data_IF_117787810416
#
_entry.id   IF_117787810416
#
_cell.length_a   1.000
_cell.length_b   1.000
_cell.length_c   1.000
_cell.angle_alpha   90.00
_cell.angle_beta   90.00
_cell.angle_gamma   90.00
#
_symmetry.space_group_name_H-M   'P 1'
#
loop_
_entity.id
_entity.type
_entity.pdbx_description
1 polymer ?
#
# COMPACT_ATOMS: atom_id res chain seq x y z
N UNK A 1 -29.49 -14.19 -29.07
CA UNK A 1 -29.13 -15.63 -28.36
C UNK A 1 -28.76 -14.93 -27.13
N UNK A 2 -29.55 -14.59 -25.98
CA UNK A 2 -29.17 -14.01 -24.31
C UNK A 2 -28.17 -14.94 -23.43
N UNK A 3 -27.05 -14.16 -23.73
CA UNK A 3 -25.95 -14.52 -23.28
C UNK A 3 -26.09 -14.18 -21.85
N UNK A 4 -25.72 -15.89 -21.54
CA UNK A 4 -26.38 -15.90 -20.14
C UNK A 4 -25.04 -14.58 -19.46
N UNK A 5 -25.35 -13.87 -18.08
CA UNK A 5 -24.57 -13.17 -17.56
C UNK A 5 -23.01 -13.68 -16.92
N UNK A 6 -22.12 -13.04 -17.23
CA UNK A 6 -20.64 -13.74 -16.53
C UNK A 6 -20.90 -14.21 -15.47
N UNK A 7 -20.16 -14.76 -14.85
CA UNK A 7 -20.26 -15.42 -13.75
C UNK A 7 -19.52 -14.42 -12.93
N UNK A 8 -20.05 -13.40 -11.90
CA UNK A 8 -18.85 -12.22 -11.55
C UNK A 8 -19.27 -12.59 -9.77
N UNK A 9 -18.14 -12.24 -8.95
CA UNK A 9 -17.47 -12.26 -8.16
C UNK A 9 -18.43 -11.24 -6.99
N UNK A 10 -19.02 -11.39 -6.00
CA UNK A 10 -19.35 -9.92 -5.46
C UNK A 10 -18.08 -9.14 -4.81
N UNK A 11 -18.52 -7.78 -4.97
CA UNK A 11 -17.28 -6.87 -4.58
C UNK A 11 -17.31 -6.90 -3.69
N UNK A 12 -15.45 -6.89 -3.37
CA UNK A 12 -14.87 -6.87 -1.69
C UNK A 12 -15.44 -5.83 -1.25
N UNK A 13 -15.08 -5.73 0.29
CA UNK A 13 -15.42 -4.97 0.93
C UNK A 13 -13.98 -3.86 1.04
N UNK A 14 -14.09 -2.77 1.32
CA UNK A 14 -12.70 -1.79 1.04
C UNK A 14 -12.28 -2.72 2.74
N UNK A 15 -10.81 -2.18 2.26
CA UNK A 15 -9.73 -2.48 3.48
C UNK A 15 -9.60 -1.40 4.29
N UNK A 16 -10.10 -1.63 5.39
CA UNK A 16 -9.57 -0.67 6.59
C UNK A 16 -8.42 -1.15 6.70
N UNK A 17 -7.56 -0.33 7.24
CA UNK A 17 -5.98 -1.26 7.92
C UNK A 17 -6.13 -2.22 9.18
N UNK A 18 -7.41 -3.05 9.26
CA UNK A 18 -7.24 -3.78 10.36
C UNK A 18 -6.77 -5.02 10.38
N UNK A 19 -5.31 -5.77 10.49
CA UNK A 19 -4.81 -6.49 10.46
C UNK A 19 -5.78 -8.05 10.19
N UNK A 20 -6.44 -8.42 11.64
CA UNK A 20 -7.12 -9.30 11.28
C UNK A 20 -8.17 -9.38 10.48
N UNK A 21 -8.23 -8.41 9.98
CA UNK A 21 -9.68 -8.42 8.44
C UNK A 21 -8.64 -8.38 7.06
N UNK A 22 -7.42 -8.36 7.13
CA UNK A 22 -6.04 -8.54 6.18
C UNK A 22 -6.59 -10.12 5.38
N UNK A 23 -6.64 -11.52 6.57
CA UNK A 23 -6.56 -12.08 6.18
C UNK A 23 -7.66 -12.78 5.19
N UNK A 24 -8.79 -12.26 5.36
CA UNK A 24 -9.81 -12.08 4.96
C UNK A 24 -10.29 -11.22 3.85
N UNK A 25 -9.46 -10.33 3.45
CA UNK A 25 -9.97 -9.54 2.06
C UNK A 25 -8.74 -9.79 1.22
N UNK A 26 -7.75 -10.13 1.78
CA UNK A 26 -6.48 -10.68 0.56
C UNK A 26 -6.49 -11.43 -0.48
N UNK A 27 -7.29 -12.72 0.13
CA UNK A 27 -8.17 -13.49 -1.03
C UNK A 27 -8.91 -13.19 -2.18
N UNK A 28 -10.23 -12.35 -0.84
CA UNK A 28 -11.00 -11.75 -1.92
C UNK A 28 -10.90 -10.48 -2.99
N UNK A 29 -9.48 -10.25 -2.59
CA UNK A 29 -9.42 -9.02 -3.67
C UNK A 29 -8.39 -9.87 -4.97
N UNK A 30 -8.08 -11.07 -4.94
CA UNK A 30 -6.86 -11.87 -5.17
C UNK A 30 -7.82 -12.87 -6.09
N UNK A 31 -8.86 -13.13 -5.50
CA UNK A 31 -10.25 -14.07 -6.23
C UNK A 31 -10.73 -13.16 -7.85
N UNK A 32 -11.38 -11.55 -7.10
CA UNK A 32 -11.73 -10.65 -7.68
C UNK A 32 -11.03 -10.58 -8.95
N UNK A 33 -9.50 -10.00 -8.90
CA UNK A 33 -8.32 -9.98 -9.95
C UNK A 33 -8.24 -11.18 -10.79
N UNK A 34 -8.05 -12.40 -10.14
CA UNK A 34 -8.41 -13.74 -11.39
C UNK A 34 -9.36 -13.51 -12.10
N UNK A 35 -10.64 -13.62 -11.80
CA UNK A 35 -12.18 -13.22 -12.89
C UNK A 35 -11.85 -12.33 -13.50
N UNK A 36 -11.48 -10.87 -12.81
CA UNK A 36 -11.92 -9.87 -13.84
C UNK A 36 -10.71 -9.18 -14.69
N UNK A 37 -9.19 -10.43 -14.49
CA UNK A 37 -7.94 -9.63 -14.89
C UNK A 37 -8.04 -9.77 -16.72
N UNK A 38 -9.20 -10.50 -17.25
CA UNK A 38 -9.20 -10.06 -18.72
C UNK A 38 -9.71 -8.94 -19.39
N UNK A 39 -10.45 -7.91 -18.44
CA UNK A 39 -11.28 -6.61 -18.29
C UNK A 39 -10.75 -5.81 -17.73
N UNK A 40 -9.52 -6.32 -16.71
CA UNK A 40 -8.24 -5.23 -15.56
C UNK A 40 -6.97 -5.23 -16.52
N UNK A 41 -7.23 -4.64 -17.77
CA UNK A 41 -5.88 -4.50 -18.69
C UNK A 41 -4.52 -5.16 -18.57
N UNK A 42 -4.02 -4.49 -17.60
CA UNK A 42 -2.49 -4.38 -17.40
C UNK A 42 -2.32 -3.98 -15.68
N UNK A 43 -0.84 -4.64 -15.29
CA UNK A 43 -0.18 -4.41 -14.01
C UNK A 43 -1.42 -3.12 -13.64
N UNK A 44 -0.96 -1.91 -13.95
CA UNK A 44 -1.23 -0.36 -13.80
C UNK A 44 -2.64 -0.75 -13.46
N UNK A 45 -3.57 -1.13 -14.34
CA UNK A 45 -5.23 -1.08 -13.52
C UNK A 45 -5.41 -1.87 -12.75
N UNK A 46 -4.91 -3.57 -12.54
CA UNK A 46 -4.88 -4.16 -11.28
C UNK A 46 -4.18 -3.39 -10.09
N UNK A 47 -3.34 -2.36 -10.09
CA UNK A 47 -3.07 -1.48 -8.59
C UNK A 47 -3.94 -0.85 -8.21
N UNK A 48 -4.59 0.07 -9.70
CA UNK A 48 -5.62 0.95 -9.39
C UNK A 48 -6.52 0.28 -8.69
N UNK A 49 -7.44 -0.49 -9.34
CA UNK A 49 -8.13 -1.42 -9.10
C UNK A 49 -7.94 -2.18 -7.12
N UNK A 50 -7.03 -2.19 -7.09
CA UNK A 50 -6.59 -2.71 -5.48
C UNK A 50 -6.41 -1.50 -4.84
N UNK A 51 -5.94 -0.15 -4.87
CA UNK A 51 -6.01 1.04 -4.27
C UNK A 51 -7.34 1.64 -4.15
N UNK A 52 -7.98 1.66 -5.07
CA UNK A 52 -9.51 2.01 -5.04
C UNK A 52 -10.65 1.60 -4.15
N UNK A 53 -10.18 -0.62 -3.66
CA UNK A 53 -10.92 -1.11 -2.40
C UNK A 53 -10.06 -1.22 -1.32
N UNK A 54 -8.97 -0.11 -1.14
CA UNK A 54 -8.53 0.82 0.19
C UNK A 54 -9.34 1.77 0.89
N UNK A 55 -9.55 2.01 2.16
CA UNK A 55 -10.31 3.06 3.01
C UNK A 55 -9.02 4.38 2.52
N UNK A 56 -10.02 5.32 2.11
CA UNK A 56 -9.08 6.30 2.49
C UNK A 56 -8.25 7.16 3.07
N UNK A 57 -8.19 6.73 4.39
CA UNK A 57 -7.07 6.74 5.41
C UNK A 57 -5.91 5.46 5.15
N UNK A 58 -6.19 4.48 4.77
CA UNK A 58 -5.10 3.64 4.33
C UNK A 58 -4.48 4.25 2.92
N UNK A 59 -4.96 4.52 2.04
CA UNK A 59 -4.21 5.16 0.97
C UNK A 59 -3.42 6.31 1.02
N UNK A 60 -4.37 7.05 2.01
CA UNK A 60 -3.21 8.11 2.73
C UNK A 60 -1.29 7.87 3.21
N UNK A 61 -2.16 6.69 4.15
CA UNK A 61 -0.60 6.04 4.14
C UNK A 61 0.32 5.38 3.52
N UNK A 62 -0.66 5.22 2.65
CA UNK A 62 0.47 4.81 1.61
C UNK A 62 0.93 5.64 1.16
N UNK A 63 0.59 6.83 0.77
CA UNK A 63 1.18 8.00 -0.17
C UNK A 63 2.27 8.39 1.01
N UNK A 64 1.89 8.22 1.97
CA UNK A 64 3.36 9.12 3.30
C UNK A 64 4.19 8.43 2.79
N UNK A 65 4.06 7.30 2.93
CA UNK A 65 4.76 6.45 2.64
C UNK A 65 6.09 6.25 1.69
N UNK A 66 5.04 6.41 0.67
CA UNK A 66 5.88 6.43 -0.50
C UNK A 66 6.63 8.03 -0.90
N UNK A 67 6.01 9.22 0.08
CA UNK A 67 6.92 10.53 -0.27
C UNK A 67 7.88 10.60 1.10
N UNK A 68 7.86 9.60 1.83
CA UNK A 68 9.12 9.56 2.69
C UNK A 68 10.03 8.67 2.36
N UNK A 69 9.50 7.30 1.37
CA UNK A 69 10.89 6.58 0.13
C UNK A 69 11.17 7.61 -0.87
N UNK A 70 10.60 8.63 -1.45
CA UNK A 70 11.24 9.15 -2.12
C UNK A 70 11.79 10.84 -1.54
N UNK A 71 11.59 10.81 -0.49
CA UNK A 71 12.70 12.14 0.29
C UNK A 71 13.70 11.24 0.66
N UNK A 72 13.80 10.05 1.36
CA UNK A 72 14.58 9.34 1.34
C UNK A 72 15.63 8.92 -0.11
N UNK A 73 15.23 8.59 -0.96
CA UNK A 73 15.73 8.30 -2.46
C UNK A 73 16.26 9.63 -2.37
N UNK A 74 15.88 10.88 -2.69
CA UNK A 74 16.14 11.93 -2.74
C UNK A 74 17.44 13.02 -2.58
N UNK A 75 17.68 12.58 -1.28
CA UNK A 75 18.63 13.09 -0.16
C UNK A 75 19.31 14.47 -0.44
N UNK A 76 19.05 14.94 -0.46
CA UNK A 76 19.81 16.40 0.03
C UNK A 76 20.77 16.34 1.03
N UNK A 77 20.72 15.08 1.78
CA UNK A 77 21.50 15.12 3.22
C UNK A 77 21.87 13.75 2.67
N UNK A 78 23.42 13.50 2.47
CA UNK A 78 24.42 12.60 2.13
C UNK A 78 23.53 11.81 3.37
N UNK A 79 24.10 10.23 3.33
CA UNK A 79 23.93 8.59 3.80
C UNK A 79 24.88 9.61 5.16
N UNK A 80 25.37 9.87 5.03
CA UNK A 80 26.56 10.20 5.79
C UNK A 80 26.10 11.59 7.12
N UNK A 81 24.84 12.56 6.09
CA UNK A 81 24.81 13.64 7.40
C UNK A 81 23.06 12.65 8.23
N UNK A 82 22.36 11.93 7.53
CA UNK A 82 21.83 11.02 8.14
C UNK A 82 22.65 10.11 9.09
N UNK A 83 23.47 9.39 9.09
CA UNK A 83 24.59 8.94 10.30
C UNK A 83 24.85 9.34 10.84
N UNK A 84 25.50 11.07 10.86
CA UNK A 84 26.11 11.66 12.04
C UNK A 84 24.98 12.19 12.70
N UNK A 85 23.68 12.60 12.04
CA UNK A 85 22.34 13.07 12.98
C UNK A 85 22.05 12.20 13.89
N UNK A 86 22.00 10.82 13.23
CA UNK A 86 21.61 9.68 14.56
C UNK A 86 23.01 9.24 15.25
N UNK A 87 23.91 9.67 15.15
CA UNK A 87 24.93 9.59 15.86
C UNK A 87 24.72 10.25 17.17
N UNK A 88 24.20 11.57 16.40
CA UNK A 88 24.54 12.82 17.56
C UNK A 88 23.52 12.46 18.76
N UNK A 89 22.04 12.31 18.30
CA UNK A 89 21.13 11.52 18.83
C UNK A 89 21.53 10.49 19.95
N UNK A 90 22.19 9.40 19.44
CA UNK A 90 22.15 8.67 20.25
C UNK A 90 23.36 8.88 21.52
N UNK A 91 24.22 10.01 21.35
CA UNK A 91 25.32 10.12 22.03
C UNK A 91 24.19 11.70 23.32
N UNK A 92 23.94 12.34 22.79
CA UNK A 92 22.84 12.59 23.21
C UNK A 92 21.83 12.12 24.73
N UNK A 93 21.33 11.17 24.22
CA UNK A 93 20.32 10.81 24.94
C UNK A 93 21.58 9.46 26.40
N UNK A 94 22.71 9.44 25.54
CA UNK A 94 23.40 8.73 26.57
C UNK A 94 23.97 9.68 27.27
N UNK A 95 24.29 11.19 27.57
CA UNK A 95 24.51 11.71 28.15
C UNK A 95 23.75 12.48 29.49
N UNK A 96 22.42 12.04 29.43
CA UNK A 96 20.85 12.38 29.84
C UNK A 96 21.00 11.35 31.11
N UNK A 97 21.08 9.95 31.13
CA UNK A 97 21.41 8.56 32.26
C UNK A 97 22.52 9.49 33.02
#
# INVERSE_FOLDING_TARGET
>A
TNAKPKPSLPHPEKFNGQVHKFNTWLPSIQAKLRVNCEAISDATAQFYYIYLNLESYVQAMMQEAEDKLYSLKQGTNSLHAFIAKFERILYEARRQD
#
